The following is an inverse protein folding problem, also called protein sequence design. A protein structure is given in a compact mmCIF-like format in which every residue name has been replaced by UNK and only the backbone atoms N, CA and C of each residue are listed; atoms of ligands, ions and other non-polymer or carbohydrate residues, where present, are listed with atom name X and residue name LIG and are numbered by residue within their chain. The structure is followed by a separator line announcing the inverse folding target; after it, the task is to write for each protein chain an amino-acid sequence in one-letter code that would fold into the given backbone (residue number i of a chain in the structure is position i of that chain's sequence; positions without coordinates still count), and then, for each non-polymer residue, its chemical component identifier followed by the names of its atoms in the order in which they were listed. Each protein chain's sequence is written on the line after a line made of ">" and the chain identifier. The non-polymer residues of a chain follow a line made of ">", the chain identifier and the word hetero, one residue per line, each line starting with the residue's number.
data_IF_373028912813
#
_entry.id   IF_373028912813
#
_cell.length_a   1.000
_cell.length_b   1.000
_cell.length_c   1.000
_cell.angle_alpha   90.00
_cell.angle_beta   90.00
_cell.angle_gamma   90.00
#
_symmetry.space_group_name_H-M   'P 1'
#
loop_
_entity.id
_entity.type
_entity.pdbx_description
1 polymer ?
#
# COMPACT_ATOMS: atom_id res chain seq x y z
N UNK A 1 12.46 6.25 10.72
CA UNK A 1 11.29 6.06 9.84
C UNK A 1 11.51 4.11 9.84
N UNK A 2 10.21 3.73 9.59
CA UNK A 2 11.03 2.19 9.74
C UNK A 2 10.21 1.88 8.22
N UNK A 3 10.90 0.42 8.01
CA UNK A 3 10.09 -0.34 6.89
C UNK A 3 9.74 -1.37 6.91
N UNK A 4 8.86 -1.53 5.99
CA UNK A 4 7.69 -2.38 6.17
C UNK A 4 7.95 -3.47 4.69
N UNK A 5 7.36 -4.76 5.17
CA UNK A 5 7.23 -5.48 4.30
C UNK A 5 6.02 -5.72 3.68
N UNK A 6 5.73 -5.78 1.82
CA UNK A 6 4.61 -5.67 0.95
C UNK A 6 5.12 -7.08 0.29
N UNK A 7 4.35 -7.74 0.64
CA UNK A 7 4.27 -8.90 -0.55
C UNK A 7 3.48 -8.68 -2.36
N UNK A 8 3.99 -8.90 -3.08
CA UNK A 8 3.43 -8.83 -4.39
C UNK A 8 3.30 -9.77 -5.16
N UNK A 9 2.39 -10.36 -5.60
CA UNK A 9 2.44 -11.27 -6.52
C UNK A 9 3.61 -12.47 -6.24
N UNK A 10 3.02 -12.64 -4.96
CA UNK A 10 4.10 -14.07 -4.22
C UNK A 10 5.29 -13.34 -3.89
N UNK A 11 6.24 -11.99 -4.54
CA UNK A 11 7.18 -11.87 -3.86
C UNK A 11 7.09 -11.05 -2.74
N UNK A 12 8.12 -10.79 -1.78
CA UNK A 12 8.45 -9.75 -0.57
C UNK A 12 9.43 -8.39 -0.75
N UNK A 13 8.59 -7.17 -0.71
CA UNK A 13 9.41 -6.51 -1.17
C UNK A 13 9.53 -5.26 0.16
N UNK A 14 10.51 -4.96 0.56
CA UNK A 14 10.79 -3.95 1.59
C UNK A 14 10.76 -2.69 1.18
N UNK A 15 10.05 -2.48 1.67
CA UNK A 15 9.93 -0.68 1.66
C UNK A 15 9.83 0.42 2.78
N UNK A 16 10.02 1.57 2.47
CA UNK A 16 9.51 2.91 3.68
C UNK A 16 8.03 2.78 3.86
N UNK A 17 7.82 2.34 4.89
CA UNK A 17 6.52 2.35 5.67
C UNK A 17 5.67 3.98 5.76
N UNK A 18 6.15 4.93 4.88
CA UNK A 18 5.45 6.35 4.48
C UNK A 18 4.25 6.15 3.53
N UNK A 19 3.21 6.76 3.87
CA UNK A 19 1.78 6.82 3.25
C UNK A 19 2.00 7.15 1.48
N UNK A 20 3.30 8.14 1.82
CA UNK A 20 3.53 8.87 0.67
C UNK A 20 4.30 7.71 -0.34
N UNK A 21 5.64 7.08 0.19
CA UNK A 21 6.06 6.10 -0.23
C UNK A 21 5.19 4.93 -0.84
N UNK A 22 4.48 4.47 -0.16
CA UNK A 22 3.54 3.13 -0.41
C UNK A 22 2.75 4.15 -1.64
N UNK A 23 2.25 5.10 -1.82
CA UNK A 23 1.79 5.81 -3.06
C UNK A 23 2.14 5.72 -3.81
N UNK A 24 3.61 6.01 -3.78
CA UNK A 24 4.45 6.50 -5.13
C UNK A 24 4.89 4.67 -5.18
N UNK A 25 5.14 3.84 -4.65
CA UNK A 25 4.98 1.90 -5.19
C UNK A 25 3.73 1.71 -5.92
N UNK A 26 2.64 2.12 -5.70
CA UNK A 26 1.22 1.67 -6.10
C UNK A 26 1.54 2.52 -7.60
N UNK A 27 1.46 3.52 -7.55
CA UNK A 27 1.80 4.23 -8.82
C UNK A 27 2.34 3.65 -9.92
N UNK A 28 3.83 3.14 -9.37
CA UNK A 28 4.92 2.60 -10.53
C UNK A 28 3.98 1.12 -10.85
N UNK A 29 3.74 0.47 -9.65
CA UNK A 29 2.85 -0.73 -10.03
C UNK A 29 2.06 -0.67 -10.84
N UNK A 30 1.46 0.15 -11.01
CA UNK A 30 0.08 0.49 -11.31
C UNK A 30 0.51 1.35 -13.24
N UNK A 31 1.13 1.69 -12.95
CA UNK A 31 1.38 2.28 -14.71
C UNK A 31 2.05 0.61 -15.35
N UNK A 32 3.18 -0.16 -14.65
CA UNK A 32 3.76 -1.20 -15.01
C UNK A 32 2.36 -2.62 -15.71
N UNK A 33 1.31 -2.68 -14.75
CA UNK A 33 0.25 -3.51 -14.79
C UNK A 33 -0.92 -3.16 -15.73
N UNK A 34 -0.73 -1.54 -16.35
CA UNK A 34 -2.17 -0.88 -16.84
C UNK A 34 -3.37 -0.96 -15.95
N UNK A 35 -2.97 -0.52 -14.79
CA UNK A 35 -4.45 -0.95 -13.49
C UNK A 35 -4.44 0.26 -13.00
N UNK A 36 -5.66 0.57 -12.15
CA UNK A 36 -5.53 1.49 -11.31
C UNK A 36 -5.18 2.14 -10.16
N UNK A 37 -4.10 2.75 -9.97
CA UNK A 37 -3.27 2.84 -8.78
C UNK A 37 -3.65 2.93 -7.78
N UNK A 38 -5.19 3.12 -7.61
CA UNK A 38 -5.69 3.44 -6.13
C UNK A 38 -6.19 1.84 -6.01
N UNK A 39 -6.44 0.80 -6.78
CA UNK A 39 -6.39 -0.68 -6.36
C UNK A 39 -5.38 -1.02 -6.09
N UNK A 40 -4.45 -0.67 -6.24
CA UNK A 40 -2.83 -1.00 -6.07
C UNK A 40 -2.59 -0.40 -4.68
N UNK A 41 -2.81 1.01 -4.28
CA UNK A 41 -2.63 1.09 -2.84
C UNK A 41 -3.21 1.13 -2.40
N UNK A 42 -4.70 0.61 -2.35
CA UNK A 42 -5.64 0.00 -1.13
C UNK A 42 -5.10 -1.45 -0.91
N UNK A 43 -4.71 -2.40 -1.89
CA UNK A 43 -3.98 -3.77 -1.87
C UNK A 43 -2.49 -3.57 -0.75
N UNK A 44 -1.81 -2.59 -1.17
CA UNK A 44 -0.49 -2.65 -0.75
C UNK A 44 -0.92 -2.01 1.20
N UNK A 45 -2.00 -1.68 1.27
CA UNK A 45 -1.78 -1.24 2.84
C UNK A 45 -2.62 -2.32 3.77
N UNK A 46 -3.33 -3.29 2.66
CA UNK A 46 -3.97 -4.15 3.33
C UNK A 46 -3.30 -5.22 3.56
N UNK A 47 -1.93 -5.38 2.61
CA UNK A 47 -1.07 -5.97 2.27
C UNK A 47 0.26 -6.10 3.64
N UNK A 48 0.11 -4.94 4.42
CA UNK A 48 1.03 -4.64 5.50
C UNK A 48 0.78 -5.18 6.39
N UNK A 49 1.91 -5.87 6.92
CA UNK A 49 2.19 -7.07 8.17
C UNK A 49 1.17 -6.18 9.03
N UNK A 50 0.85 -7.19 10.17
CA UNK A 50 -0.55 -6.82 11.05
C UNK A 50 -0.29 -5.72 12.44
N UNK A 51 1.42 -5.08 12.66
CA UNK A 51 1.57 -4.15 12.63
C UNK A 51 0.87 -2.63 12.61
N UNK A 52 0.48 -2.59 11.31
CA UNK A 52 -0.09 -1.41 10.45
C UNK A 52 -1.69 -1.12 10.43
N UNK A 53 -1.85 -2.70 10.59
CA UNK A 53 -3.33 -2.96 10.44
C UNK A 53 -4.29 -1.74 11.13
N UNK A 54 -3.98 -0.93 12.00
CA UNK A 54 -5.04 0.51 12.12
C UNK A 54 -4.48 2.02 11.62
N UNK A 55 -3.30 1.88 10.48
CA UNK A 55 -3.20 2.50 9.59
C UNK A 55 -3.63 2.55 8.19
N UNK A 56 -4.07 1.04 8.30
CA UNK A 56 -4.98 0.70 7.01
C UNK A 56 -6.13 1.09 7.06
N UNK A 57 -6.73 0.72 7.96
CA UNK A 57 -8.47 1.09 8.45
C UNK A 57 -8.50 2.47 8.63
N UNK A 58 -7.71 3.34 9.42
CA UNK A 58 -7.45 4.79 9.08
C UNK A 58 -7.59 5.05 7.80
N UNK A 59 -6.77 5.09 7.30
CA UNK A 59 -7.01 5.06 5.24
C UNK A 59 -8.22 4.50 4.47
N UNK A 60 -8.49 3.70 5.29
CA UNK A 60 -9.98 2.76 4.39
C UNK A 60 -10.79 3.36 4.77
N UNK A 61 -11.37 4.32 6.00
CA UNK A 61 -12.03 4.65 6.44
C UNK A 61 -11.93 6.64 5.85
N UNK A 62 -10.78 7.01 5.87
CA UNK A 62 -10.78 8.26 4.99
C UNK A 62 -10.91 8.73 3.30
N UNK A 63 -10.63 7.19 2.40
CA UNK A 63 -11.16 6.62 1.33
C UNK A 63 -12.75 6.54 1.40
N UNK A 64 -13.08 6.14 2.86
CA UNK A 64 -14.79 5.32 2.42
C UNK A 64 -15.62 6.93 2.84
N UNK A 65 -15.55 7.92 3.51
CA UNK A 65 -15.98 9.12 3.45
C UNK A 65 -16.16 9.83 2.22
N UNK A 66 -16.78 9.65 1.39
CA UNK A 66 -17.21 10.86 0.44
C UNK A 66 -18.26 11.92 0.92
#
# INVERSE_FOLDING_TARGET
>A
MGTCTVVWRGEKYRVECSPSHLLSVATKIAEAECIPYFEVYRWLLTALDGRYRTTADVVNRLLTEK
#
